data_IF_076982919641
#
_entry.id   IF_076982919641
#
_cell.length_a   1.000
_cell.length_b   1.000
_cell.length_c   1.000
_cell.angle_alpha   90.00
_cell.angle_beta   90.00
_cell.angle_gamma   90.00
#
_symmetry.space_group_name_H-M   'P 1'
#
loop_
_entity.id
_entity.type
_entity.pdbx_description
1 polymer ?
#
# COMPACT_ATOMS: atom_id res chain seq x y z
N UNK A 1 -8.59 0.41 11.19
CA UNK A 1 -8.57 -1.22 11.71
C UNK A 1 -8.96 -2.08 10.53
N UNK A 2 -7.84 -3.16 10.33
CA UNK A 2 -8.12 -4.24 9.18
C UNK A 2 -8.38 -5.47 9.82
N UNK A 3 -8.93 -6.42 9.46
CA UNK A 3 -7.66 -8.07 10.16
C UNK A 3 -6.69 -8.29 9.67
N UNK A 4 -5.82 -8.91 9.87
CA UNK A 4 -4.18 -9.17 10.07
C UNK A 4 -3.09 -7.87 10.65
N UNK A 5 -4.15 -6.94 11.04
CA UNK A 5 -3.11 -5.33 10.57
C UNK A 5 -1.71 -5.07 11.45
N UNK A 6 -1.80 -6.28 12.50
CA UNK A 6 -0.48 -6.48 13.07
C UNK A 6 0.59 -7.19 11.53
N UNK A 7 0.31 -8.08 10.46
CA UNK A 7 1.30 -8.24 9.62
C UNK A 7 1.46 -7.14 9.11
N UNK A 8 0.45 -6.28 8.32
CA UNK A 8 0.53 -5.07 7.46
C UNK A 8 1.49 -3.99 8.49
N UNK A 9 1.72 -3.84 9.68
CA UNK A 9 2.07 -2.97 10.17
C UNK A 9 3.84 -3.31 10.31
N UNK A 10 3.59 -4.23 10.35
CA UNK A 10 5.56 -5.09 10.76
C UNK A 10 5.92 -4.29 9.25
N UNK A 11 5.41 -4.76 7.88
CA UNK A 11 5.65 -4.47 6.76
C UNK A 11 6.04 -2.82 6.46
N UNK A 12 5.31 -2.04 7.25
CA UNK A 12 5.09 -0.41 6.89
C UNK A 12 6.45 0.09 8.19
N UNK A 13 6.33 -0.79 9.35
CA UNK A 13 7.65 -0.43 10.12
C UNK A 13 9.03 -0.52 9.47
N UNK A 14 9.13 -1.64 8.75
CA UNK A 14 10.26 -1.77 8.25
C UNK A 14 10.51 -0.92 6.86
N UNK A 15 9.30 -0.40 6.51
CA UNK A 15 9.56 0.74 5.29
C UNK A 15 9.78 2.16 5.94
N UNK A 16 9.24 2.69 6.78
CA UNK A 16 10.19 3.81 8.11
C UNK A 16 11.33 3.73 7.89
N UNK A 17 11.74 2.53 8.48
CA UNK A 17 13.20 2.14 8.95
C UNK A 17 14.27 2.79 8.24
N UNK A 18 13.65 2.03 6.80
CA UNK A 18 14.25 1.99 5.86
C UNK A 18 14.16 3.54 4.74
N UNK A 19 13.32 4.50 5.12
CA UNK A 19 13.51 5.39 4.99
C UNK A 19 12.42 5.24 2.75
N UNK A 20 11.97 4.47 2.89
CA UNK A 20 10.94 3.70 1.77
C UNK A 20 9.58 4.75 1.82
N UNK A 21 9.71 5.53 0.19
CA UNK A 21 8.96 6.40 -0.04
C UNK A 21 7.49 6.04 -0.49
N UNK A 22 6.34 7.00 0.25
CA UNK A 22 5.27 6.37 -0.37
C UNK A 22 5.08 5.93 -1.97
N UNK A 23 6.30 7.16 -2.91
CA UNK A 23 6.12 6.41 -4.11
C UNK A 23 6.65 5.54 -4.29
N UNK A 24 7.41 4.71 -3.80
CA UNK A 24 8.13 3.12 -3.75
C UNK A 24 6.86 2.35 -3.46
N UNK A 25 6.28 2.56 -2.54
CA UNK A 25 4.93 1.68 -1.88
C UNK A 25 4.25 1.71 -2.98
N UNK A 26 3.74 2.58 -3.71
CA UNK A 26 2.89 2.48 -4.84
C UNK A 26 3.18 2.17 -6.27
N UNK A 27 4.50 2.09 -6.46
CA UNK A 27 5.12 1.30 -7.53
C UNK A 27 5.77 -0.07 -7.37
N UNK A 28 5.55 -0.53 -6.11
CA UNK A 28 5.89 -2.15 -5.63
C UNK A 28 5.27 -2.70 -6.31
N UNK A 29 5.52 -4.30 -6.16
CA UNK A 29 4.20 -5.39 -7.04
C UNK A 29 3.77 -5.73 -5.79
N UNK A 30 2.52 -5.59 -5.54
CA UNK A 30 1.50 -6.72 -4.87
C UNK A 30 0.46 -7.28 -4.59
N UNK A 31 0.34 -8.76 -4.42
CA UNK A 31 0.05 -9.48 -4.89
C UNK A 31 -1.51 -9.16 -4.66
N UNK A 32 -2.60 -9.29 -5.83
CA UNK A 32 -4.62 -8.94 -5.96
C UNK A 32 -4.79 -9.73 -4.86
N UNK A 33 -5.95 -9.06 -4.29
CA UNK A 33 -6.95 -10.02 -3.29
C UNK A 33 -6.04 -10.13 -1.57
N UNK A 34 -4.93 -9.73 -1.44
CA UNK A 34 -4.15 -9.17 -0.52
C UNK A 34 -4.50 -8.28 0.66
N UNK A 35 -4.30 -8.25 1.76
CA UNK A 35 -4.25 -6.89 2.74
C UNK A 35 -3.03 -6.31 2.14
N UNK A 36 -1.87 -6.31 2.07
CA UNK A 36 -0.81 -5.91 1.67
C UNK A 36 -1.19 -4.88 0.30
N UNK A 37 -2.19 -5.63 -0.17
CA UNK A 37 -2.69 -4.63 -1.96
C UNK A 37 -2.98 -2.96 -1.36
N UNK A 38 -3.82 -3.21 -0.51
CA UNK A 38 -4.04 -2.24 0.48
C UNK A 38 -3.59 -0.86 1.20
N UNK A 39 -2.38 -1.01 1.18
CA UNK A 39 -0.92 -0.61 1.48
C UNK A 39 -0.65 0.05 0.20
N UNK A 40 -0.81 -0.62 -1.24
CA UNK A 40 -0.25 0.06 -2.54
C UNK A 40 -1.65 0.92 -2.69
N UNK A 41 -2.65 0.72 -2.44
CA UNK A 41 -3.99 1.13 -3.23
C UNK A 41 -4.22 2.80 -2.07
N UNK A 42 -3.67 2.71 -0.97
CA UNK A 42 -2.91 3.39 -0.17
C UNK A 42 -2.26 4.47 -0.37
N UNK A 43 -1.24 3.77 -1.13
CA UNK A 43 -0.01 4.81 -1.21
C UNK A 43 -0.07 5.46 -2.70
N UNK A 44 -1.02 5.30 -3.48
CA UNK A 44 -1.42 5.91 -5.11
C UNK A 44 -2.43 6.82 -4.58
N UNK A 45 -3.20 6.99 -3.52
CA UNK A 45 -3.93 7.98 -2.86
C UNK A 45 -3.54 9.42 -2.70
N UNK A 46 -2.25 9.24 -2.67
CA UNK A 46 -1.37 10.35 -2.04
C UNK A 46 -1.36 11.39 -3.49
N UNK A 47 -1.91 10.75 -4.68
CA UNK A 47 -1.70 11.24 -6.20
C UNK A 47 -3.07 11.24 -6.74
N UNK A 48 -3.41 10.60 -6.53
CA UNK A 48 -5.37 10.18 -7.62
C UNK A 48 -6.70 9.98 -6.39
N UNK A 49 -7.47 10.18 -6.60
CA UNK A 49 -8.64 9.96 -6.10
C UNK A 49 -9.13 8.18 -5.85
N UNK A 50 -9.30 7.84 -4.55
CA UNK A 50 -9.70 6.81 -4.91
C UNK A 50 -11.02 6.37 -5.34
N UNK A 51 -11.58 7.40 -5.30
CA UNK A 51 -13.04 6.72 -6.41
C UNK A 51 -12.38 6.83 -8.19
N UNK A 52 -11.59 6.87 -8.54
CA UNK A 52 -10.86 6.98 -9.71
C UNK A 52 -10.05 5.59 -10.30
N UNK A 53 -9.45 5.21 -9.15
CA UNK A 53 -9.09 3.67 -8.99
C UNK A 53 -9.50 2.42 -10.35
N UNK A 54 -8.58 2.29 -10.42
CA UNK A 54 -9.26 0.83 -11.42
C UNK A 54 -9.05 -0.37 -10.36
N UNK A 55 -9.56 -1.59 -10.47
CA UNK A 55 -9.34 -3.01 -9.81
C UNK A 55 -7.78 -3.36 -9.40
N UNK A 56 -6.60 -2.70 -10.22
CA UNK A 56 -5.45 -2.79 -9.95
C UNK A 56 -4.29 -1.72 -10.23
N UNK A 57 -4.91 -0.96 -9.97
CA UNK A 57 -4.45 0.51 -10.04
C UNK A 57 -2.73 0.59 -9.87
N UNK A 58 -2.32 1.10 -10.37
CA UNK A 58 -0.53 0.93 -10.39
C UNK A 58 -0.44 2.40 -10.77
#
# INVERSE_FOLDING_TARGET
VAPEGGELIQQLSMAIKYGITVKDLAESFYPYLTLGEGIKLAAITFGKDVAKLSCCAS
#
